data_IF_637423866190
#
_entry.id   IF_637423866190
#
_cell.length_a   1.000
_cell.length_b   1.000
_cell.length_c   1.000
_cell.angle_alpha   90.00
_cell.angle_beta   90.00
_cell.angle_gamma   90.00
#
_symmetry.space_group_name_H-M   'P 1'
#
loop_
_entity.id
_entity.type
_entity.pdbx_description
1 polymer ?
#
# COMPACT_ATOMS: atom_id res chain seq x y z
N UNK A 1 19.79 9.21 -21.90
CA UNK A 1 19.79 7.48 -21.51
C UNK A 1 20.75 6.85 -20.31
N UNK A 2 21.71 7.65 -19.80
CA UNK A 2 22.49 7.22 -18.47
C UNK A 2 21.44 6.45 -17.08
N UNK A 3 20.41 7.42 -17.04
CA UNK A 3 19.26 7.39 -15.74
C UNK A 3 18.83 6.38 -15.73
N UNK A 4 17.75 6.25 -17.06
CA UNK A 4 17.49 4.83 -17.56
C UNK A 4 18.24 3.60 -17.26
N UNK A 5 19.40 3.47 -17.35
CA UNK A 5 20.49 2.38 -17.53
C UNK A 5 20.77 1.98 -16.04
N UNK A 6 20.77 2.73 -15.23
CA UNK A 6 20.89 3.19 -13.91
C UNK A 6 19.92 2.10 -12.67
N UNK A 7 18.49 2.65 -13.37
CA UNK A 7 17.67 1.29 -13.34
C UNK A 7 17.60 0.48 -13.28
N UNK A 8 17.89 -0.14 -14.47
CA UNK A 8 18.04 -1.31 -14.76
C UNK A 8 19.06 -2.39 -14.21
N UNK A 9 20.09 -1.83 -13.83
CA UNK A 9 21.47 -2.41 -13.26
C UNK A 9 21.53 -2.74 -11.79
N UNK A 10 20.62 -2.07 -10.76
CA UNK A 10 20.56 -2.26 -9.61
C UNK A 10 20.33 -3.71 -9.03
N UNK A 11 20.27 -4.60 -9.89
CA UNK A 11 20.57 -5.96 -9.10
C UNK A 11 21.57 -6.41 -8.06
N UNK A 12 20.36 -6.44 -7.02
CA UNK A 12 20.73 -7.60 -5.67
C UNK A 12 22.25 -7.62 -4.94
N UNK A 13 22.45 -6.64 -4.26
CA UNK A 13 23.46 -6.56 -3.19
C UNK A 13 23.24 -6.58 -1.84
N UNK A 14 22.25 -5.70 -1.60
CA UNK A 14 22.11 -5.16 0.09
C UNK A 14 21.09 -6.40 0.64
N UNK A 15 21.31 -7.96 0.86
CA UNK A 15 21.07 -9.19 2.26
C UNK A 15 21.76 -10.18 1.65
N UNK A 16 23.39 -9.53 2.34
CA UNK A 16 24.32 -10.19 3.09
C UNK A 16 24.36 -9.73 4.01
N UNK A 17 23.95 -10.39 5.35
CA UNK A 17 24.48 -9.41 7.00
C UNK A 17 22.95 -9.51 7.39
N UNK A 18 22.45 -10.80 7.96
CA UNK A 18 22.06 -10.45 9.46
C UNK A 18 21.56 -12.27 9.98
N UNK A 19 22.84 -12.53 10.88
CA UNK A 19 22.74 -13.60 11.43
C UNK A 19 22.12 -14.58 12.06
N UNK A 20 22.05 -15.99 11.67
CA UNK A 20 21.14 -16.82 12.52
C UNK A 20 21.22 -16.83 14.18
N UNK A 21 19.42 -17.08 14.28
CA UNK A 21 19.73 -16.94 15.98
C UNK A 21 18.13 -17.88 16.18
N UNK A 22 18.51 -18.97 16.78
CA UNK A 22 18.28 -20.29 17.29
C UNK A 22 17.05 -20.44 17.80
N UNK A 23 16.02 -21.17 17.98
CA UNK A 23 14.66 -21.14 18.46
C UNK A 23 14.58 -21.21 20.22
N UNK A 24 14.06 -19.77 20.90
CA UNK A 24 13.55 -20.62 22.10
C UNK A 24 11.87 -20.01 22.72
N UNK A 25 11.44 -20.91 23.03
CA UNK A 25 10.29 -20.38 24.32
C UNK A 25 9.02 -19.82 23.49
N UNK A 26 7.67 -20.22 23.79
CA UNK A 26 6.54 -19.99 23.47
C UNK A 26 6.43 -19.40 25.03
N UNK A 27 5.48 -18.46 24.86
CA UNK A 27 4.93 -17.59 26.29
C UNK A 27 3.16 -17.24 25.95
N UNK A 28 2.49 -17.41 26.69
CA UNK A 28 1.16 -17.50 26.27
C UNK A 28 0.73 -15.55 26.48
N UNK A 29 0.13 -15.15 25.99
CA UNK A 29 -0.77 -13.57 26.03
C UNK A 29 -0.97 -13.38 27.58
N UNK A 30 -0.14 -12.88 28.21
CA UNK A 30 -0.28 -11.54 29.14
C UNK A 30 -1.56 -10.58 29.06
N UNK A 31 -2.55 -10.28 30.08
CA UNK A 31 -3.06 -9.42 29.76
C UNK A 31 -2.62 -7.94 30.54
N UNK A 32 -2.67 -6.57 29.96
CA UNK A 32 -2.58 -5.48 30.39
C UNK A 32 -3.04 -5.07 31.52
N UNK A 33 -3.44 -5.01 32.39
CA UNK A 33 -4.01 -4.17 33.41
C UNK A 33 -3.76 -2.71 33.50
N UNK A 34 -4.51 -1.98 33.11
CA UNK A 34 -4.80 0.05 33.17
C UNK A 34 -5.11 0.15 34.33
N UNK A 35 -4.57 0.51 34.98
CA UNK A 35 -4.89 1.78 36.21
C UNK A 35 -5.66 3.05 35.86
N UNK A 36 -7.02 2.55 36.63
CA UNK A 36 -7.78 4.25 35.84
C UNK A 36 -7.65 4.72 36.97
N UNK A 37 -7.02 6.16 36.32
CA UNK A 37 -7.18 7.42 37.15
C UNK A 37 -8.31 7.68 37.75
N UNK A 38 -8.90 7.95 39.09
CA UNK A 38 -9.66 8.29 39.71
C UNK A 38 -9.70 9.29 39.68
N UNK A 39 -10.99 10.25 39.48
CA UNK A 39 -11.97 11.65 39.14
C UNK A 39 -12.78 11.25 40.26
N UNK A 40 -12.15 12.26 41.32
CA UNK A 40 -13.21 12.76 42.38
C UNK A 40 -14.23 14.29 42.25
N UNK A 41 -15.24 13.93 42.51
CA UNK A 41 -16.36 13.96 42.79
C UNK A 41 -16.82 14.78 44.22
N UNK A 42 -17.02 16.22 44.25
CA UNK A 42 -17.12 16.79 45.49
C UNK A 42 -18.98 16.32 46.01
N UNK A 43 -19.35 16.87 47.39
CA UNK A 43 -20.67 16.53 47.83
C UNK A 43 -21.87 16.87 47.90
N UNK A 44 -22.79 16.58 47.06
CA UNK A 44 -24.28 17.81 47.35
C UNK A 44 -25.36 16.62 46.55
N UNK A 45 -25.97 16.85 46.93
CA UNK A 45 -27.41 15.89 46.91
C UNK A 45 -28.08 15.83 45.74
N UNK A 46 -28.39 14.64 44.67
CA UNK A 46 -29.50 14.71 43.91
C UNK A 46 -30.12 13.24 43.76
N UNK A 47 -30.91 12.61 43.04
CA UNK A 47 -31.86 11.52 43.31
C UNK A 47 -30.91 10.27 42.87
N UNK A 48 -30.98 8.85 43.66
CA UNK A 48 -30.72 7.61 42.70
C UNK A 48 -31.43 7.65 40.81
N UNK A 49 -30.45 7.59 40.08
CA UNK A 49 -30.74 6.72 38.98
C UNK A 49 -30.42 5.53 38.82
N UNK A 50 -31.31 4.78 38.55
CA UNK A 50 -31.02 3.40 38.17
C UNK A 50 -30.00 3.27 36.81
N UNK A 51 -28.23 3.15 37.06
CA UNK A 51 -27.67 2.87 36.24
C UNK A 51 -27.99 1.45 35.29
N UNK A 52 -28.68 0.96 34.07
CA UNK A 52 -28.37 0.12 33.66
C UNK A 52 -27.16 0.09 33.11
N UNK A 53 -26.35 -1.24 33.68
CA UNK A 53 -25.16 -1.49 33.85
C UNK A 53 -25.30 -2.51 32.04
N UNK A 54 -25.81 -2.08 31.43
CA UNK A 54 -25.05 -2.95 29.80
C UNK A 54 -23.73 -3.12 29.74
N UNK A 55 -23.56 -3.93 29.57
CA UNK A 55 -22.09 -4.16 29.47
C UNK A 55 -21.62 -4.47 28.02
N UNK A 56 -21.51 -3.26 27.38
CA UNK A 56 -21.31 -3.43 26.02
C UNK A 56 -20.15 -3.07 26.00
N UNK A 57 -19.92 -4.61 25.99
CA UNK A 57 -18.12 -4.63 25.60
C UNK A 57 -17.64 -4.24 24.10
N UNK A 58 -17.24 -2.96 24.23
CA UNK A 58 -16.86 -1.94 22.90
C UNK A 58 -16.07 -2.90 22.22
N UNK A 59 -15.81 -3.92 21.44
CA UNK A 59 -14.85 -4.40 20.66
C UNK A 59 -13.76 -3.15 19.97
N UNK A 60 -12.38 -2.61 20.93
CA UNK A 60 -11.84 -2.17 20.21
C UNK A 60 -11.09 -2.98 18.94
N UNK A 61 -11.81 -2.63 17.81
CA UNK A 61 -10.84 -3.20 16.69
C UNK A 61 -9.77 -2.62 16.93
N UNK A 62 -8.48 -4.03 17.08
CA UNK A 62 -7.20 -3.61 16.84
C UNK A 62 -6.98 -3.67 15.35
N UNK A 63 -7.34 -2.33 14.68
CA UNK A 63 -6.80 -2.82 13.30
C UNK A 63 -5.12 -3.02 13.04
N UNK A 64 -5.30 -4.40 12.55
CA UNK A 64 -4.49 -4.66 12.20
C UNK A 64 -3.76 -3.95 10.50
N UNK A 65 -2.55 -3.57 10.88
CA UNK A 65 -2.18 -2.71 9.56
C UNK A 65 -2.12 -3.32 8.37
N UNK A 66 -3.05 -2.74 7.72
CA UNK A 66 -2.98 -3.81 6.02
C UNK A 66 -1.77 -3.73 5.78
N UNK A 67 -1.27 -5.03 4.60
CA UNK A 67 0.26 -4.94 4.35
C UNK A 67 0.17 -4.01 3.39
N UNK A 68 1.96 -3.60 3.12
CA UNK A 68 2.07 -3.03 2.36
C UNK A 68 2.52 -3.29 1.08
N UNK A 69 1.76 -2.93 0.05
CA UNK A 69 1.91 -3.54 -1.28
C UNK A 69 2.00 -2.45 -2.25
N UNK A 70 1.97 -1.39 -2.10
CA UNK A 70 2.62 -0.14 -2.56
C UNK A 70 3.59 0.97 -1.96
N UNK A 71 4.38 1.12 -2.12
CA UNK A 71 5.57 2.14 -1.43
C UNK A 71 6.04 3.01 -2.09
N UNK A 72 6.62 4.15 -1.45
CA UNK A 72 7.08 5.28 -2.53
C UNK A 72 8.32 5.42 -1.67
N UNK A 73 9.69 5.57 -2.93
CA UNK A 73 10.96 6.02 -2.10
C UNK A 73 11.05 7.17 -3.17
N UNK A 74 11.54 8.30 -2.80
CA UNK A 74 12.36 9.42 -2.69
C UNK A 74 13.95 9.48 -3.23
N UNK A 75 14.16 9.67 -3.91
CA UNK A 75 15.67 9.95 -4.76
C UNK A 75 16.23 10.96 -4.18
N UNK A 76 17.47 11.21 -3.71
CA UNK A 76 18.37 12.13 -3.09
C UNK A 76 19.73 12.30 -4.09
N UNK A 77 20.48 13.31 -3.94
CA UNK A 77 21.70 13.78 -4.53
C UNK A 77 21.10 14.18 -5.99
N UNK A 78 22.02 13.62 -7.00
CA UNK A 78 22.07 14.04 -8.58
C UNK A 78 20.30 13.21 -9.14
N UNK A 79 20.01 12.26 -8.25
CA UNK A 79 18.55 12.17 -8.43
C UNK A 79 17.38 13.06 -8.08
N UNK A 80 17.56 14.14 -7.67
CA UNK A 80 16.52 14.83 -6.31
C UNK A 80 15.52 15.24 -7.27
N UNK A 81 14.08 15.07 -6.67
CA UNK A 81 12.84 15.08 -7.61
C UNK A 81 12.30 13.80 -8.23
N UNK A 82 12.74 12.69 -8.16
CA UNK A 82 12.17 11.89 -8.57
C UNK A 82 12.00 10.70 -7.90
N UNK A 83 10.84 10.45 -8.02
CA UNK A 83 10.19 9.43 -6.78
C UNK A 83 9.64 8.16 -7.24
N UNK A 84 9.86 7.09 -7.02
CA UNK A 84 9.71 5.81 -7.26
C UNK A 84 8.22 4.85 -6.95
N UNK A 85 7.31 4.75 -7.23
CA UNK A 85 6.14 4.06 -7.03
C UNK A 85 6.67 2.67 -7.25
N UNK A 86 7.07 1.64 -5.85
CA UNK A 86 7.34 0.27 -5.60
C UNK A 86 6.43 -0.35 -5.63
N UNK A 87 6.01 -1.23 -6.27
CA UNK A 87 4.90 -2.25 -6.50
C UNK A 87 5.65 -3.80 -5.64
N UNK A 88 5.02 -4.13 -4.36
CA UNK A 88 5.82 -5.11 -3.61
C UNK A 88 4.91 -6.47 -3.28
N UNK A 89 3.78 -6.57 -3.49
CA UNK A 89 3.05 -7.78 -3.60
C UNK A 89 3.16 -9.09 -4.29
N UNK A 90 4.59 -9.31 -3.80
CA UNK A 90 4.95 -10.99 -4.06
C UNK A 90 3.95 -11.90 -4.23
N UNK A 91 3.28 -12.34 -2.73
CA UNK A 91 2.20 -13.30 -2.94
C UNK A 91 1.34 -13.68 -4.23
N UNK A 92 0.99 -12.52 -4.76
CA UNK A 92 -0.22 -12.33 -5.52
C UNK A 92 0.77 -11.70 -6.89
N UNK A 93 1.97 -11.58 -7.10
CA UNK A 93 2.68 -11.18 -8.03
C UNK A 93 2.15 -9.90 -8.82
N UNK A 94 1.76 -9.25 -7.50
CA UNK A 94 1.45 -7.96 -7.81
C UNK A 94 -0.15 -7.39 -8.79
N UNK A 95 -0.77 -8.39 -8.47
CA UNK A 95 -2.44 -8.50 -8.99
C UNK A 95 -2.93 -7.14 -8.25
N UNK A 96 -3.76 -6.30 -9.14
CA UNK A 96 -4.33 -5.25 -8.62
C UNK A 96 -5.50 -5.85 -7.97
N UNK A 97 -5.73 -6.52 -6.76
CA UNK A 97 -6.10 -6.41 -5.49
C UNK A 97 -6.69 -5.19 -5.05
N UNK A 98 -8.09 -5.36 -3.53
CA UNK A 98 -8.05 -3.89 -2.87
C UNK A 98 -7.55 -3.31 -2.21
N UNK A 99 -6.62 -3.97 -1.74
CA UNK A 99 -5.38 -2.99 -0.92
C UNK A 99 -4.44 -2.38 -1.47
N UNK A 100 -3.97 -3.31 -2.71
CA UNK A 100 -2.91 -2.57 -3.89
C UNK A 100 -3.69 -1.28 -4.34
N UNK A 101 -4.88 -1.28 -4.79
CA UNK A 101 -5.09 -0.46 -5.51
C UNK A 101 -5.63 0.86 -4.90
N UNK A 102 -5.97 0.49 -3.08
CA UNK A 102 -6.23 1.86 -2.43
C UNK A 102 -4.89 2.46 -2.14
N UNK A 103 -4.10 1.65 -1.99
CA UNK A 103 -2.66 2.48 -1.71
C UNK A 103 -1.83 2.90 -2.69
N UNK A 104 -2.45 2.60 -3.76
CA UNK A 104 -1.57 2.87 -5.49
C UNK A 104 -2.33 4.31 -5.33
N UNK A 105 -3.69 4.77 -4.94
CA UNK A 105 -4.61 5.75 -5.09
C UNK A 105 -4.10 6.52 -4.49
N UNK A 106 -3.88 6.19 -3.13
CA UNK A 106 -3.29 7.19 -1.93
C UNK A 106 -2.29 7.74 -2.35
N UNK A 107 -0.95 7.23 -3.04
CA UNK A 107 0.13 7.61 -3.39
C UNK A 107 -0.62 8.49 -4.77
N UNK A 108 -0.84 8.19 -5.92
CA UNK A 108 -1.02 8.97 -6.59
C UNK A 108 -1.78 10.13 -6.51
N UNK A 109 -2.30 10.48 -5.54
CA UNK A 109 -3.43 11.08 -5.26
C UNK A 109 -2.05 12.21 -4.06
N UNK A 110 -0.96 11.87 -3.44
CA UNK A 110 -0.16 12.40 -2.52
C UNK A 110 0.79 13.04 -3.68
N UNK A 111 1.25 12.50 -4.58
CA UNK A 111 1.91 12.75 -5.71
C UNK A 111 1.16 13.80 -6.73
N UNK A 112 -0.04 13.82 -6.96
CA UNK A 112 -0.49 14.97 -7.37
C UNK A 112 -0.51 16.80 -6.96
N UNK A 113 -0.35 16.36 -5.92
CA UNK A 113 0.11 17.98 -4.90
C UNK A 113 1.29 18.02 -4.45
N UNK A 114 2.65 17.01 -5.15
CA UNK A 114 3.45 17.31 -4.28
C UNK A 114 4.67 18.15 -5.59
N UNK A 115 4.96 19.52 -5.64
CA UNK A 115 5.68 20.40 -6.14
C UNK A 115 6.91 20.09 -5.94
N UNK A 116 7.72 19.07 -4.89
CA UNK A 116 8.83 18.73 -4.97
C UNK A 116 9.02 17.30 -6.27
N UNK A 117 7.87 17.03 -6.58
CA UNK A 117 8.46 15.84 -7.06
C UNK A 117 8.30 16.41 -8.99
N UNK A 118 9.27 15.94 -9.92
CA UNK A 118 9.19 16.15 -11.00
C UNK A 118 9.23 14.84 -11.83
N UNK A 119 9.58 13.72 -11.59
CA UNK A 119 9.21 12.40 -12.43
C UNK A 119 8.89 11.19 -11.21
N UNK A 120 8.01 10.63 -11.90
CA UNK A 120 7.57 9.81 -11.28
C UNK A 120 7.97 8.42 -12.14
N UNK A 121 8.49 7.04 -11.50
CA UNK A 121 8.93 5.69 -11.42
C UNK A 121 8.54 4.90 -11.44
N UNK A 122 7.15 4.20 -11.81
CA UNK A 122 6.40 3.07 -11.48
C UNK A 122 7.19 1.93 -11.60
N UNK A 123 7.55 1.17 -10.81
CA UNK A 123 8.59 0.05 -10.78
C UNK A 123 8.12 -1.50 -9.91
N UNK A 124 8.49 -2.31 -10.34
CA UNK A 124 8.47 -3.46 -9.63
C UNK A 124 9.44 -4.05 -8.99
N UNK A 125 9.21 -4.69 -7.46
CA UNK A 125 9.84 -5.25 -6.60
C UNK A 125 9.95 -6.77 -6.62
N UNK A 126 9.42 -7.25 -7.59
CA UNK A 126 8.57 -8.68 -7.68
C UNK A 126 9.55 -9.09 -8.86
N UNK A 127 10.21 -10.09 -8.80
CA UNK A 127 11.25 -10.48 -9.59
C UNK A 127 10.30 -11.20 -11.04
N UNK A 128 10.82 -11.04 -12.13
CA UNK A 128 10.44 -11.41 -13.67
C UNK A 128 8.83 -10.96 -13.55
N UNK A 129 7.67 -10.45 -12.55
CA UNK A 129 6.61 -9.78 -12.64
C UNK A 129 6.76 -7.84 -12.85
N UNK A 130 5.83 -7.49 -13.36
CA UNK A 130 5.65 -6.04 -13.31
C UNK A 130 4.46 -6.10 -12.56
N UNK A 131 3.17 -6.40 -13.36
CA UNK A 131 1.88 -6.49 -12.35
C UNK A 131 1.15 -7.55 -13.33
N UNK A 132 0.39 -8.62 -12.22
CA UNK A 132 0.03 -9.69 -13.39
C UNK A 132 -1.60 -8.85 -13.74
N UNK A 133 -2.08 -8.21 -13.64
CA UNK A 133 -3.37 -7.64 -14.06
C UNK A 133 -4.50 -7.78 -12.99
N UNK A 134 -5.51 -8.09 -13.03
CA UNK A 134 -6.74 -7.94 -12.09
C UNK A 134 -6.48 -9.23 -11.00
N UNK A 135 -6.86 -9.30 -9.74
CA UNK A 135 -6.95 -10.17 -8.74
C UNK A 135 -8.23 -10.81 -9.08
N UNK A 136 -8.08 -11.83 -10.14
CA UNK A 136 -9.03 -13.10 -9.99
C UNK A 136 -9.11 -14.09 -8.86
N UNK A 137 -8.69 -14.12 -7.55
CA UNK A 137 -9.15 -14.61 -6.43
C UNK A 137 -10.38 -13.53 -5.65
N UNK A 138 -9.42 -12.28 -5.80
CA UNK A 138 -10.67 -11.79 -5.00
C UNK A 138 -11.71 -11.37 -6.38
N UNK A 139 -11.66 -11.13 -7.42
CA UNK A 139 -12.55 -10.64 -8.29
C UNK A 139 -13.69 -12.47 -8.06
N UNK A 140 -13.48 -13.70 -8.19
CA UNK A 140 -13.90 -14.75 -7.86
C UNK A 140 -14.85 -14.45 -6.78
N UNK A 141 -14.95 -13.97 -6.01
CA UNK A 141 -15.70 -13.77 -4.37
C UNK A 141 -16.63 -12.55 -4.61
N UNK A 142 -16.68 -11.52 -6.46
CA UNK A 142 -17.40 -10.67 -6.30
C UNK A 142 -18.57 -11.01 -6.78
N UNK A 143 -19.92 -10.50 -6.26
CA UNK A 143 -21.13 -9.95 -7.58
C UNK A 143 -21.09 -9.12 -8.93
N UNK A 144 -22.20 -9.29 -9.79
CA UNK A 144 -21.55 -8.20 -10.55
C UNK A 144 -21.91 -6.86 -10.67
N UNK A 145 -22.77 -6.52 -9.54
CA UNK A 145 -22.54 -5.05 -9.08
C UNK A 145 -21.23 -4.41 -8.92
N UNK A 146 -20.16 -5.32 -7.36
CA UNK A 146 -18.73 -5.46 -7.18
C UNK A 146 -17.87 -5.48 -8.10
N UNK A 147 -18.04 -5.90 -9.05
CA UNK A 147 -17.33 -6.41 -9.98
C UNK A 147 -17.29 -5.17 -11.36
N UNK A 148 -18.40 -4.73 -11.46
CA UNK A 148 -18.20 -3.10 -12.33
C UNK A 148 -17.80 -1.98 -11.78
N UNK A 149 -18.25 -1.92 -10.25
CA UNK A 149 -17.41 -0.90 -9.56
C UNK A 149 -16.22 -1.12 -9.40
N UNK A 150 -15.61 -2.38 -9.24
CA UNK A 150 -14.54 -2.03 -8.91
C UNK A 150 -13.54 -1.73 -10.78
N UNK A 151 -14.19 -2.68 -11.62
CA UNK A 151 -13.57 -2.14 -13.22
C UNK A 151 -13.16 -0.50 -13.29
N UNK A 152 -14.72 -0.33 -12.51
CA UNK A 152 -14.84 1.64 -12.80
C UNK A 152 -13.72 2.19 -12.19
N UNK A 153 -13.39 1.82 -10.72
CA UNK A 153 -12.19 1.93 -10.21
C UNK A 153 -10.46 1.95 -10.22
N UNK A 154 -10.32 0.97 -10.72
CA UNK A 154 -9.49 0.64 -11.36
C UNK A 154 -9.20 1.58 -12.97
N UNK A 155 -9.93 1.74 -13.54
CA UNK A 155 -10.47 2.53 -14.98
C UNK A 155 -10.02 3.75 -14.42
N UNK A 156 -10.45 4.93 -13.20
CA UNK A 156 -10.49 6.29 -12.76
C UNK A 156 -8.90 6.05 -12.44
N UNK A 157 -8.38 5.17 -11.55
CA UNK A 157 -6.92 5.41 -10.89
C UNK A 157 -6.07 5.14 -12.31
N UNK A 158 -5.98 4.45 -13.54
CA UNK A 158 -5.34 4.29 -14.65
C UNK A 158 -5.82 6.14 -15.15
N UNK A 159 -6.43 6.47 -15.27
CA UNK A 159 -6.76 7.87 -15.78
C UNK A 159 -6.31 9.12 -14.38
N UNK A 160 -6.41 8.81 -12.90
CA UNK A 160 -5.33 9.44 -12.52
C UNK A 160 -4.28 9.55 -12.34
N UNK A 161 -3.33 8.28 -12.64
CA UNK A 161 -2.24 7.89 -13.00
C UNK A 161 -1.91 8.97 -14.57
N UNK A 162 -2.39 9.05 -15.70
CA UNK A 162 -1.89 9.72 -16.91
C UNK A 162 -2.29 11.00 -16.54
N UNK A 163 -3.00 11.61 -15.46
CA UNK A 163 -3.17 12.99 -15.64
C UNK A 163 -2.59 13.41 -14.33
N UNK A 164 -0.93 12.71 -13.97
CA UNK A 164 -0.47 13.14 -13.21
C UNK A 164 0.70 14.51 -13.79
N UNK A 165 0.72 15.38 -13.28
CA UNK A 165 1.19 16.62 -13.63
C UNK A 165 2.19 16.71 -13.89
N UNK A 166 3.69 15.98 -13.20
CA UNK A 166 4.81 15.22 -13.17
C UNK A 166 5.05 14.28 -14.46
N UNK A 167 5.89 14.20 -15.61
CA UNK A 167 5.98 12.81 -16.31
C UNK A 167 6.63 11.62 -15.64
N UNK A 168 5.59 10.96 -16.14
CA UNK A 168 5.52 9.16 -15.72
C UNK A 168 6.69 8.10 -16.12
N UNK A 169 7.06 6.99 -15.98
CA UNK A 169 7.52 6.25 -16.14
C UNK A 169 7.60 4.94 -15.77
N UNK A 170 6.92 3.85 -16.67
CA UNK A 170 6.61 2.78 -16.20
C UNK A 170 8.31 2.09 -16.55
N UNK A 171 8.37 1.15 -15.44
CA UNK A 171 9.92 0.45 -15.96
C UNK A 171 9.40 -1.18 -15.53
N UNK A 172 9.16 -1.78 -16.86
CA UNK A 172 8.49 -2.78 -17.08
C UNK A 172 9.75 -4.21 -17.35
N UNK A 173 10.53 -4.60 -15.71
CA UNK A 173 10.97 -5.45 -16.03
C UNK A 173 10.79 -7.11 -15.82
N UNK A 174 9.22 -6.99 -16.51
CA UNK A 174 8.86 -8.59 -16.17
C UNK A 174 7.45 -8.33 -17.06
N UNK A 175 6.81 -9.41 -16.84
CA UNK A 175 5.46 -9.77 -17.58
C UNK A 175 4.25 -8.30 -16.75
N UNK A 176 3.59 -7.88 -17.32
CA UNK A 176 2.72 -7.06 -17.40
C UNK A 176 1.39 -7.71 -18.26
N UNK A 177 0.27 -7.82 -17.73
CA UNK A 177 -1.25 -8.48 -18.30
C UNK A 177 -1.91 -7.67 -18.24
N UNK A 178 -3.34 -7.72 -18.48
CA UNK A 178 -4.42 -6.88 -18.42
C UNK A 178 -4.37 -5.35 -18.16
N UNK A 179 -4.81 -5.40 -16.71
CA UNK A 179 -4.63 -4.33 -16.07
C UNK A 179 -3.41 -3.72 -15.34
N UNK A 180 -2.22 -4.70 -15.56
CA UNK A 180 -0.62 -4.31 -15.53
C UNK A 180 0.05 -3.56 -16.34
N UNK A 181 -0.46 -4.28 -17.96
CA UNK A 181 -0.38 -3.40 -18.75
C UNK A 181 -1.31 -2.03 -19.55
N UNK A 182 -2.47 -2.34 -18.72
CA UNK A 182 -2.91 -0.78 -18.55
C UNK A 182 -2.34 0.44 -17.60
N UNK A 183 -1.81 0.01 -16.35
CA UNK A 183 -0.74 0.73 -15.50
C UNK A 183 0.06 1.20 -16.56
N UNK A 184 1.17 0.40 -17.43
CA UNK A 184 2.19 0.68 -18.12
C UNK A 184 1.41 2.06 -18.96
N UNK A 185 0.24 1.42 -19.85
CA UNK A 185 -0.24 2.52 -20.68
C UNK A 185 -0.81 4.04 -20.14
N UNK A 186 -0.87 3.92 -18.92
CA UNK A 186 -1.35 5.05 -18.22
C UNK A 186 0.09 6.19 -18.14
N UNK A 187 1.22 5.35 -17.91
CA UNK A 187 2.60 6.00 -18.02
C UNK A 187 2.96 7.06 -19.50
N UNK A 188 3.22 7.91 -19.78
CA UNK A 188 4.09 8.76 -20.79
C UNK A 188 5.00 7.96 -21.29
N UNK A 189 5.82 7.36 -20.89
CA UNK A 189 6.97 6.32 -21.10
C UNK A 189 7.16 5.25 -20.45
N UNK A 190 7.20 3.92 -21.36
CA UNK A 190 7.63 2.55 -20.79
C UNK A 190 8.87 2.23 -21.30
N UNK A 191 9.92 1.32 -20.62
CA UNK A 191 10.75 0.41 -20.60
C UNK A 191 10.82 -1.27 -20.52
N UNK A 192 11.22 -1.57 -21.54
CA UNK A 192 11.21 -3.11 -21.25
C UNK A 192 11.98 -3.82 -21.65
#
# INVERSE_FOLDING_TARGET
MTFLRRFATRHCSLFRGLGALSPASLGAPGSVTLHRLRVETLPGGGRPFTVYNDTHTRWLHTETPEPVEVDLKRLDGEDTGIAEVLMCRQKARNALGRVFVSQMRELVSSLHHDSAVRVVVFRSLVQGVFCAGADLKERAEMNHSDSDLFVHGLRSLMTEIALLPMPTVAAVDGFALGGGLELALACDLRTA
#
